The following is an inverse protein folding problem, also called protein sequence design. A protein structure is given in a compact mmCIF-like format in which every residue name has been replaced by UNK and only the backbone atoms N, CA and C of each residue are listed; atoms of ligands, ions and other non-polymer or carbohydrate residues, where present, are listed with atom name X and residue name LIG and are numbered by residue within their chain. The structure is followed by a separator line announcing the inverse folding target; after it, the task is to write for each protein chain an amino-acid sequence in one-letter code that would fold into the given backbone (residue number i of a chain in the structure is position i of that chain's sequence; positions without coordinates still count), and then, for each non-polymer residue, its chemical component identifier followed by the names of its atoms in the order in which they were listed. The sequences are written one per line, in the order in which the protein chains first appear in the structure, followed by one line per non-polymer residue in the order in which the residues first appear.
data_IF_429508101187
#
_entry.id   IF_429508101187
#
_cell.length_a   1.000
_cell.length_b   1.000
_cell.length_c   1.000
_cell.angle_alpha   90.00
_cell.angle_beta   90.00
_cell.angle_gamma   90.00
#
_symmetry.space_group_name_H-M   'P 1'
#
loop_
_entity.id
_entity.type
_entity.pdbx_description
1 polymer ?
#
# COMPACT_ATOMS: atom_id res chain seq x y z
N UNK A 1 -47.18 2.01 24.38
CA UNK A 1 -46.80 2.24 23.24
C UNK A 1 -46.13 3.51 22.92
N UNK A 2 -44.60 3.75 23.86
CA UNK A 2 -44.13 4.88 24.17
C UNK A 2 -42.77 4.37 25.05
N UNK A 3 -42.40 3.33 25.17
CA UNK A 3 -41.08 3.11 25.22
C UNK A 3 -40.13 1.94 24.48
N UNK A 4 -40.50 1.57 23.84
CA UNK A 4 -39.86 0.69 22.96
C UNK A 4 -39.70 1.10 21.49
N UNK A 5 -41.14 2.65 20.76
CA UNK A 5 -40.20 2.94 19.68
C UNK A 5 -39.39 4.04 20.17
N UNK A 6 -39.13 4.75 21.17
CA UNK A 6 -38.17 5.20 21.57
C UNK A 6 -36.56 4.52 21.40
N UNK A 7 -36.99 3.40 21.54
CA UNK A 7 -35.42 2.62 21.38
C UNK A 7 -35.01 2.29 20.23
N UNK A 8 -35.78 2.07 19.71
CA UNK A 8 -35.58 1.93 18.00
C UNK A 8 -35.23 2.96 16.93
N UNK A 9 -36.04 4.12 17.35
CA UNK A 9 -34.84 5.36 16.92
C UNK A 9 -33.66 5.62 17.67
N UNK A 10 -32.64 5.49 16.96
CA UNK A 10 -31.75 6.82 16.53
C UNK A 10 -30.53 6.23 17.62
N UNK A 11 -29.39 5.74 17.91
CA UNK A 11 -28.32 5.19 17.81
C UNK A 11 -27.96 5.67 16.69
N UNK A 12 -28.16 6.56 16.26
CA UNK A 12 -27.20 6.93 14.41
C UNK A 12 -26.05 7.70 15.00
N UNK A 13 -24.79 6.53 14.94
CA UNK A 13 -23.41 6.77 14.81
C UNK A 13 -23.43 8.35 14.31
N UNK A 14 -22.42 8.92 15.00
CA UNK A 14 -22.61 10.51 14.47
C UNK A 14 -21.33 10.88 13.78
N UNK A 15 -21.84 11.72 12.72
CA UNK A 15 -21.07 11.88 11.37
C UNK A 15 -19.87 12.21 11.60
N UNK A 16 -19.12 12.48 12.99
CA UNK A 16 -18.00 12.58 13.31
C UNK A 16 -17.48 11.48 13.64
N UNK A 17 -18.26 10.71 14.56
CA UNK A 17 -18.05 8.91 14.47
C UNK A 17 -17.29 8.31 13.75
N UNK A 18 -18.51 8.29 12.48
CA UNK A 18 -18.65 7.60 10.94
C UNK A 18 -17.33 7.91 10.38
N UNK A 19 -16.42 9.44 11.05
CA UNK A 19 -14.89 9.65 10.08
C UNK A 19 -14.38 9.17 10.72
N UNK A 20 -14.27 8.91 12.05
CA UNK A 20 -13.46 8.67 12.49
C UNK A 20 -13.14 7.08 12.36
N UNK A 21 -14.49 6.04 12.64
CA UNK A 21 -14.38 4.56 12.23
C UNK A 21 -13.51 4.56 11.08
N UNK A 22 -13.71 5.49 10.06
CA UNK A 22 -13.44 5.34 8.54
C UNK A 22 -11.99 5.67 8.84
N UNK A 23 -11.40 6.61 9.38
CA UNK A 23 -10.10 6.99 9.30
C UNK A 23 -9.44 5.54 9.88
N UNK A 24 -9.63 5.21 10.86
CA UNK A 24 -9.39 3.90 12.19
C UNK A 24 -9.02 3.03 11.02
N UNK A 25 -10.23 2.86 10.00
CA UNK A 25 -10.21 1.18 9.48
C UNK A 25 -9.26 1.62 7.96
N UNK A 26 -8.95 3.06 7.89
CA UNK A 26 -7.91 3.21 6.45
C UNK A 26 -6.11 3.16 7.03
N UNK A 27 -6.32 3.51 8.56
CA UNK A 27 -5.04 3.72 9.14
C UNK A 27 -4.67 1.60 9.42
N UNK A 28 -5.71 1.22 9.51
CA UNK A 28 -5.49 -0.61 10.09
C UNK A 28 -4.99 -0.89 8.29
N UNK A 29 -5.82 -0.52 7.28
CA UNK A 29 -5.71 -1.04 5.81
C UNK A 29 -4.00 -0.95 5.80
N UNK A 30 -3.35 0.25 5.81
CA UNK A 30 -1.94 0.55 5.82
C UNK A 30 -1.55 -0.10 6.59
N UNK A 31 -1.83 -0.18 7.68
CA UNK A 31 -0.57 -1.76 8.79
C UNK A 31 -0.88 -2.61 8.28
N UNK A 32 -2.15 -3.22 7.54
CA UNK A 32 -2.38 -4.96 7.33
C UNK A 32 -1.34 -4.99 6.29
N UNK A 33 -1.54 -4.08 5.22
CA UNK A 33 -0.50 -4.04 3.77
C UNK A 33 0.88 -4.21 4.15
N UNK A 34 1.57 -3.86 4.76
CA UNK A 34 3.04 -3.45 5.41
C UNK A 34 2.97 -4.92 5.77
N UNK A 35 1.86 -5.10 6.97
CA UNK A 35 2.10 -6.78 7.49
C UNK A 35 2.31 -7.91 6.70
N UNK A 36 1.51 -7.81 5.78
CA UNK A 36 1.39 -9.16 4.47
C UNK A 36 2.72 -9.00 3.53
N UNK A 37 3.25 -7.53 3.16
CA UNK A 37 4.41 -7.84 2.19
C UNK A 37 5.24 -8.57 2.62
N UNK A 38 6.10 -7.93 4.21
CA UNK A 38 6.64 -8.53 5.25
C UNK A 38 6.61 -10.03 5.10
N UNK A 39 5.57 -10.23 5.49
CA UNK A 39 5.44 -12.18 5.00
C UNK A 39 5.81 -13.02 3.78
N UNK A 40 5.39 -12.36 2.93
CA UNK A 40 5.47 -12.31 1.47
C UNK A 40 7.00 -12.23 1.03
N UNK A 41 7.52 -11.34 1.46
CA UNK A 41 9.19 -11.27 1.26
C UNK A 41 10.25 -12.39 2.06
N UNK A 42 9.50 -12.54 3.23
CA UNK A 42 10.38 -13.49 4.07
C UNK A 42 10.51 -14.74 3.39
N UNK A 43 8.90 -14.98 3.16
CA UNK A 43 9.42 -16.49 2.29
C UNK A 43 9.69 -15.99 1.00
N UNK A 44 9.72 -15.37 0.04
CA UNK A 44 10.56 -15.25 -1.07
C UNK A 44 12.04 -15.77 -0.58
N UNK A 45 12.36 -14.85 0.36
CA UNK A 45 13.83 -14.98 0.95
C UNK A 45 14.58 -15.92 0.96
N UNK A 46 13.08 -17.19 1.80
CA UNK A 46 13.67 -18.22 2.05
C UNK A 46 13.69 -19.21 0.99
N UNK A 47 12.74 -18.95 0.00
CA UNK A 47 12.80 -19.75 -1.26
C UNK A 47 13.93 -19.47 -1.81
N UNK A 48 14.55 -18.52 -1.73
CA UNK A 48 15.58 -18.13 -2.99
C UNK A 48 16.64 -18.81 -1.82
N UNK A 49 16.79 -18.97 -0.71
CA UNK A 49 17.88 -19.37 -0.62
C UNK A 49 17.91 -20.92 -0.42
N UNK A 50 16.70 -21.43 -0.34
CA UNK A 50 16.51 -22.89 -0.71
C UNK A 50 16.72 -23.47 -2.11
N UNK A 51 16.77 -22.66 -3.05
CA UNK A 51 16.52 -22.81 -4.50
C UNK A 51 18.47 -22.63 -4.72
N UNK A 52 19.42 -21.60 -3.90
CA UNK A 52 20.40 -21.85 -4.59
C UNK A 52 21.11 -22.62 -3.22
N UNK A 53 20.55 -23.57 -2.52
CA UNK A 53 21.25 -24.02 -2.23
C UNK A 53 21.14 -25.76 -2.01
N UNK A 54 20.05 -26.30 -3.10
CA UNK A 54 19.96 -27.64 -4.02
C UNK A 54 20.51 -27.73 -4.90
N UNK A 55 21.18 -28.69 -4.91
CA UNK A 55 22.27 -29.43 -5.85
C UNK A 55 21.19 -30.69 -7.03
N UNK A 56 19.56 -30.86 -6.64
CA UNK A 56 19.24 -31.61 -7.02
C UNK A 56 18.09 -30.35 -8.01
N UNK A 57 18.21 -30.80 -9.56
CA UNK A 57 17.64 -29.80 -10.43
C UNK A 57 16.19 -30.11 -10.09
N UNK A 58 15.34 -31.22 -9.78
CA UNK A 58 14.18 -31.24 -9.70
C UNK A 58 13.42 -30.75 -8.75
N UNK A 59 14.30 -30.59 -7.67
CA UNK A 59 13.75 -30.03 -6.07
C UNK A 59 14.19 -28.39 -6.21
N UNK A 60 15.15 -28.21 -6.97
CA UNK A 60 15.66 -26.68 -7.62
C UNK A 60 14.17 -26.18 -8.63
N UNK A 61 13.69 -26.60 -9.10
CA UNK A 61 13.01 -26.08 -10.26
C UNK A 61 11.52 -26.08 -9.48
N UNK A 62 11.10 -26.88 -8.31
CA UNK A 62 9.65 -27.23 -8.16
C UNK A 62 10.00 -25.99 -6.81
N UNK A 63 10.90 -25.93 -6.27
CA UNK A 63 10.95 -24.52 -5.45
C UNK A 63 10.62 -23.44 -5.78
N UNK A 64 11.82 -23.20 -7.26
CA UNK A 64 11.49 -21.88 -8.19
C UNK A 64 9.68 -21.76 -8.95
N UNK A 65 9.40 -22.35 -9.12
CA UNK A 65 7.66 -22.97 -9.05
C UNK A 65 6.83 -22.45 -8.75
N UNK A 66 6.93 -22.99 -7.17
CA UNK A 66 6.69 -22.37 -5.70
C UNK A 66 6.74 -20.51 -5.36
N UNK A 67 8.20 -20.33 -5.92
CA UNK A 67 8.58 -18.56 -5.52
C UNK A 67 7.92 -18.26 -6.50
N UNK A 68 7.90 -18.07 -8.04
CA UNK A 68 6.57 -17.75 -8.87
C UNK A 68 5.46 -17.51 -8.83
N UNK A 69 5.26 -18.92 -8.12
CA UNK A 69 3.86 -18.81 -7.26
C UNK A 69 2.99 -18.12 -6.30
N UNK A 70 4.11 -18.01 -5.46
CA UNK A 70 3.90 -17.02 -4.22
C UNK A 70 3.78 -15.63 -4.39
N UNK A 71 4.63 -14.94 -4.88
CA UNK A 71 4.92 -13.78 -5.93
C UNK A 71 4.12 -13.36 -6.20
N UNK A 72 3.20 -14.28 -7.63
CA UNK A 72 2.40 -14.43 -7.67
C UNK A 72 0.67 -13.79 -7.08
N UNK A 73 1.05 -14.25 -6.12
CA UNK A 73 -0.15 -14.08 -4.66
C UNK A 73 -0.06 -12.77 -4.24
N UNK A 74 1.37 -12.65 -3.86
CA UNK A 74 1.91 -11.42 -2.88
C UNK A 74 1.00 -10.08 -4.29
N UNK A 75 1.71 -10.47 -5.52
CA UNK A 75 0.69 -9.43 -6.26
C UNK A 75 -0.52 -9.27 -6.54
N UNK A 76 -1.29 -10.15 -6.02
CA UNK A 76 -2.74 -10.27 -5.99
C UNK A 76 -3.32 -9.46 -4.92
N UNK A 77 -2.41 -9.64 -3.62
CA UNK A 77 -2.58 -9.21 -2.02
C UNK A 77 -2.87 -7.99 -2.56
N UNK A 78 -1.51 -7.41 -2.91
CA UNK A 78 -1.28 -5.59 -3.03
C UNK A 78 -2.33 -5.31 -3.51
N UNK A 79 -3.34 -5.97 -5.08
CA UNK A 79 -4.23 -5.27 -5.90
C UNK A 79 -5.40 -4.91 -4.83
N UNK A 80 -5.61 -5.94 -4.06
CA UNK A 80 -6.64 -5.73 -2.69
C UNK A 80 -5.80 -4.83 -1.66
N UNK A 81 -4.89 -4.74 -1.93
CA UNK A 81 -4.69 -3.91 -0.34
C UNK A 81 -5.52 -2.24 -1.30
N UNK A 82 -4.43 -2.22 -2.14
CA UNK A 82 -4.64 -1.04 -3.02
C UNK A 82 -6.59 -0.38 -3.22
N UNK A 83 -7.26 -1.76 -3.54
CA UNK A 83 -8.48 -1.47 -3.60
C UNK A 83 -9.24 -1.05 -2.21
N UNK A 84 -9.11 -1.37 -0.96
CA UNK A 84 -9.54 -1.49 0.24
C UNK A 84 -9.47 0.04 0.47
N UNK A 85 -7.75 0.38 0.66
CA UNK A 85 -7.16 1.86 0.59
C UNK A 85 -8.12 3.00 -0.35
N UNK A 86 -8.19 2.68 -0.83
CA UNK A 86 -8.76 3.45 -2.27
C UNK A 86 -10.20 4.02 -1.48
N UNK A 87 -11.08 2.58 -1.62
CA UNK A 87 -12.33 2.60 -1.25
C UNK A 87 -12.29 3.88 0.19
N UNK A 88 -11.60 3.80 1.32
CA UNK A 88 -11.29 4.35 2.77
C UNK A 88 -11.11 5.96 2.69
N UNK A 89 -10.02 5.82 1.41
CA UNK A 89 -9.87 7.31 1.22
C UNK A 89 -10.91 7.82 0.82
N UNK A 90 -11.77 7.49 -0.37
CA UNK A 90 -12.70 8.43 -0.82
C UNK A 90 -13.97 8.09 0.49
N UNK A 91 -14.54 6.96 1.19
CA UNK A 91 -15.23 7.43 2.31
C UNK A 91 -14.63 8.44 3.01
N UNK A 92 -13.96 8.95 3.46
CA UNK A 92 -13.47 9.80 4.13
C UNK A 92 -13.00 11.33 3.68
N UNK A 93 -12.89 11.05 2.36
CA UNK A 93 -13.14 12.64 1.72
C UNK A 93 -14.55 13.11 1.21
N UNK A 94 -15.66 11.75 1.16
CA UNK A 94 -16.98 12.48 1.19
C UNK A 94 -17.35 12.94 2.49
N UNK A 95 -16.97 11.82 3.64
CA UNK A 95 -17.34 12.37 4.98
C UNK A 95 -16.95 13.35 5.33
N UNK A 96 -15.83 14.11 4.86
CA UNK A 96 -15.28 15.06 5.61
C UNK A 96 -15.77 16.43 4.87
N UNK A 97 -16.20 16.50 3.45
CA UNK A 97 -17.70 17.24 3.15
C UNK A 97 -19.02 17.18 3.77
N UNK A 98 -19.27 16.18 4.29
CA UNK A 98 -20.36 16.12 4.58
C UNK A 98 -20.15 16.96 6.17
N UNK A 99 -19.27 16.98 6.86
CA UNK A 99 -18.90 17.73 8.13
C UNK A 99 -18.17 18.61 8.24
N UNK A 100 -17.57 19.03 8.03
CA UNK A 100 -16.46 20.11 7.63
C UNK A 100 -15.79 20.11 6.58
N UNK A 101 -16.47 20.87 4.92
CA UNK A 101 -15.93 21.25 4.18
C UNK A 101 -14.50 22.31 3.92
N UNK A 102 -14.30 22.68 5.00
CA UNK A 102 -13.22 23.53 5.07
C UNK A 102 -12.00 23.36 5.82
N UNK A 103 -12.11 22.00 6.23
CA UNK A 103 -10.86 20.91 6.79
C UNK A 103 -9.85 20.85 5.22
N UNK A 104 -10.41 20.05 4.22
CA UNK A 104 -9.58 19.96 3.15
C UNK A 104 -8.32 18.86 3.37
N UNK A 105 -8.67 18.05 4.28
CA UNK A 105 -7.40 16.56 4.87
C UNK A 105 -7.63 15.97 3.55
N UNK A 106 -8.81 14.94 3.71
CA UNK A 106 -8.79 13.94 2.25
C UNK A 106 -10.28 14.64 1.15
N UNK A 107 -10.41 15.55 1.27
CA UNK A 107 -11.51 16.09 0.77
C UNK A 107 -10.34 17.44 -0.33
N UNK A 108 -9.36 17.58 0.34
CA UNK A 108 -8.20 18.61 -0.54
C UNK A 108 -8.20 17.53 -2.59
N UNK A 109 -8.32 18.72 -3.02
CA UNK A 109 -7.88 18.75 -4.73
C UNK A 109 -6.13 18.59 -4.73
N UNK A 110 -5.71 17.85 -5.61
CA UNK A 110 -4.85 17.97 -6.27
C UNK A 110 -3.88 18.83 -6.24
N UNK A 111 -3.97 19.88 -6.45
CA UNK A 111 -3.27 20.91 -6.63
C UNK A 111 -3.12 22.04 -5.52
N UNK A 112 -4.09 21.46 -4.15
CA UNK A 112 -3.76 22.10 -3.30
C UNK A 112 -2.86 21.64 -2.57
N UNK A 113 -2.81 20.22 -2.46
CA UNK A 113 -1.75 18.95 -2.00
C UNK A 113 -0.63 19.38 -2.42
N UNK A 114 -0.81 19.78 -3.73
CA UNK A 114 0.92 19.77 -4.64
C UNK A 114 1.53 20.94 -3.67
N UNK A 115 1.06 22.13 -3.47
CA UNK A 115 1.12 23.25 -3.10
C UNK A 115 1.66 23.25 -2.00
N UNK A 116 1.05 22.54 -0.85
CA UNK A 116 1.26 22.46 0.67
C UNK A 116 2.83 21.49 0.76
N UNK A 117 2.71 20.50 -0.10
CA UNK A 117 4.29 19.81 -0.04
C UNK A 117 5.68 20.78 -0.95
N UNK A 118 5.28 21.47 -1.92
CA UNK A 118 5.93 22.23 -2.56
C UNK A 118 6.34 23.47 -1.69
N UNK A 119 5.61 23.81 -0.64
CA UNK A 119 5.68 25.20 0.47
C UNK A 119 6.75 24.35 1.56
N UNK A 120 6.43 23.16 1.86
CA UNK A 120 6.86 21.91 3.24
C UNK A 120 8.42 22.52 2.48
N UNK A 121 8.62 21.94 1.53
CA UNK A 121 10.22 21.56 0.91
C UNK A 121 10.70 23.19 0.55
N UNK A 122 10.44 23.90 0.38
CA UNK A 122 10.74 25.54 -0.23
C UNK A 122 11.23 25.90 1.30
N UNK A 123 10.46 25.43 2.01
CA UNK A 123 12.12 25.92 3.81
C UNK A 123 13.03 25.36 4.05
N UNK A 124 13.92 26.95 3.85
CA UNK A 124 15.61 26.64 4.13
C UNK A 124 16.04 26.17 2.42
N UNK A 125 15.37 26.20 1.78
CA UNK A 125 15.93 25.66 -0.04
C UNK A 125 17.32 26.69 0.21
N UNK A 126 17.36 27.48 0.35
CA UNK A 126 19.05 28.16 0.43
C UNK A 126 19.97 27.70 1.25
N UNK A 127 19.61 26.32 2.16
CA UNK A 127 20.88 25.65 3.07
C UNK A 127 20.74 24.32 2.38
N UNK A 128 20.02 23.54 1.39
CA UNK A 128 20.07 22.54 1.05
C UNK A 128 21.52 22.02 -0.07
N UNK A 129 21.45 21.05 0.07
CA UNK A 129 22.79 20.81 -0.67
C UNK A 129 22.07 20.32 -2.57
N UNK A 130 23.00 19.82 -3.07
CA UNK A 130 22.61 19.53 -4.16
C UNK A 130 21.50 18.13 -4.48
N UNK A 131 21.90 17.29 -3.93
CA UNK A 131 21.39 15.65 -3.53
C UNK A 131 20.11 15.94 -2.78
N UNK A 132 20.29 16.89 -1.98
CA UNK A 132 18.84 16.91 -0.97
C UNK A 132 18.02 17.42 -2.08
N UNK A 133 18.08 18.48 -2.79
CA UNK A 133 17.56 18.80 -3.92
C UNK A 133 16.89 18.08 -4.95
N UNK A 134 17.44 17.15 -4.66
CA UNK A 134 17.29 16.24 -5.94
C UNK A 134 16.03 15.27 -5.62
N UNK A 135 16.77 14.96 -4.45
CA UNK A 135 15.46 13.78 -3.45
C UNK A 135 14.35 14.74 -3.59
N UNK A 136 14.08 15.93 -2.85
CA UNK A 136 12.90 16.79 -3.00
C UNK A 136 12.25 16.72 -4.10
N UNK A 137 12.36 16.52 -5.44
CA UNK A 137 12.28 16.48 -6.46
C UNK A 137 11.48 15.48 -6.75
N UNK A 138 12.10 14.44 -6.37
CA UNK A 138 11.46 12.93 -6.45
C UNK A 138 10.69 12.92 -5.67
N UNK A 139 10.39 13.20 -4.82
CA UNK A 139 9.08 13.38 -3.48
C UNK A 139 7.91 13.90 -4.09
N UNK A 140 8.39 14.95 -4.98
CA UNK A 140 7.50 15.66 -5.43
C UNK A 140 6.39 15.16 -6.66
N UNK A 141 7.10 13.46 -7.22
CA UNK A 141 6.34 13.06 -8.00
C UNK A 141 5.29 12.17 -7.77
N UNK A 142 5.17 12.13 -6.08
CA UNK A 142 4.15 11.67 -5.42
C UNK A 142 4.28 10.06 -5.56
N UNK A 143 5.12 9.61 -5.45
CA UNK A 143 5.58 7.65 -5.50
C UNK A 143 4.77 6.90 -4.76
N UNK A 144 3.78 6.29 -5.29
CA UNK A 144 2.78 5.54 -4.36
C UNK A 144 3.84 4.28 -3.73
N UNK A 145 3.45 4.02 -2.43
CA UNK A 145 4.19 2.79 -1.83
C UNK A 145 3.87 1.78 -2.09
N UNK A 146 1.97 1.68 -2.08
CA UNK A 146 1.54 0.43 -2.72
C UNK A 146 1.92 -0.04 -4.16
N UNK A 147 2.20 0.89 -4.91
CA UNK A 147 2.69 0.87 -6.54
C UNK A 147 4.29 0.16 -6.21
N UNK A 148 5.03 0.45 -5.38
CA UNK A 148 6.26 0.40 -5.63
C UNK A 148 6.33 -1.84 -4.94
N UNK A 149 5.46 -1.85 -4.17
CA UNK A 149 5.65 -3.11 -3.37
C UNK A 149 4.78 -4.04 -4.45
N UNK A 150 3.71 -3.93 -5.31
CA UNK A 150 3.15 -4.35 -6.41
C UNK A 150 4.07 -4.64 -7.64
N UNK A 151 4.74 -3.28 -7.90
CA UNK A 151 5.77 -3.59 -8.68
C UNK A 151 6.97 -4.49 -8.74
N UNK A 152 7.36 -4.47 -7.19
CA UNK A 152 8.30 -6.04 -6.38
C UNK A 152 8.02 -6.94 -6.65
N UNK A 153 6.99 -7.53 -5.97
CA UNK A 153 6.42 -8.37 -6.58
C UNK A 153 6.11 -9.25 -7.59
N UNK A 154 6.20 -8.12 -9.12
CA UNK A 154 6.08 -8.76 -10.24
C UNK A 154 7.45 -9.18 -10.85
N UNK A 155 8.18 -8.27 -10.06
CA UNK A 155 9.99 -8.19 -10.33
C UNK A 155 10.26 -9.65 -9.66
N UNK A 156 9.78 -9.84 -8.40
CA UNK A 156 9.37 -11.38 -8.19
C UNK A 156 9.42 -12.44 -8.90
N UNK A 157 7.90 -12.20 -9.11
CA UNK A 157 7.83 -13.62 -10.42
C UNK A 157 8.71 -13.46 -11.91
N UNK A 158 9.10 -12.47 -12.36
CA UNK A 158 9.95 -12.53 -13.52
C UNK A 158 11.45 -13.20 -13.06
N UNK A 159 11.55 -12.80 -11.88
CA UNK A 159 13.01 -13.10 -11.72
C UNK A 159 12.58 -14.82 -11.39
N UNK A 160 11.88 -15.59 -10.91
CA UNK A 160 11.48 -16.93 -10.52
C UNK A 160 11.35 -17.47 -11.86
N UNK A 161 10.63 -16.63 -12.86
CA UNK A 161 10.41 -17.28 -14.34
C UNK A 161 11.94 -17.22 -15.10
N UNK A 162 12.72 -16.70 -15.20
CA UNK A 162 14.00 -16.35 -15.16
C UNK A 162 14.81 -17.66 -14.96
N UNK A 163 14.92 -18.02 -13.73
CA UNK A 163 15.72 -18.61 -12.41
C UNK A 163 15.17 -20.26 -13.20
N UNK A 164 13.83 -20.44 -13.51
CA UNK A 164 13.36 -21.54 -14.02
C UNK A 164 13.94 -21.97 -15.81
N UNK A 165 13.98 -21.05 -16.81
CA UNK A 165 14.38 -21.03 -17.28
C UNK A 165 15.70 -21.72 -18.11
N UNK A 166 16.62 -20.90 -16.33
CA UNK A 166 18.06 -20.82 -16.70
C UNK A 166 17.98 -22.55 -16.13
N UNK A 167 17.35 -22.85 -15.09
CA UNK A 167 17.53 -23.97 -14.56
C UNK A 167 16.91 -25.58 -15.19
N UNK A 168 16.36 -25.28 -16.82
CA UNK A 168 16.03 -26.56 -17.81
C UNK A 168 16.94 -26.37 -18.85
N UNK A 169 17.59 -25.26 -19.27
CA UNK A 169 18.79 -24.78 -20.07
C UNK A 169 20.26 -24.84 -19.69
N UNK A 170 20.70 -25.42 -18.62
CA UNK A 170 21.91 -25.82 -17.73
C UNK A 170 22.27 -27.12 -16.86
#
# INVERSE_FOLDING_TARGET
MSAEEDKENNEKVSGLEAYKIALETRNLEIGLFWQRSNYFLVLNAALAIGFFRLSDNKYSILLACLGAFVSFLWFRVNLGSKYWQARWEHRLNKKENEIASDLEFFSADSTTIQADVEASFSHGANTKGKFQKWLEQQALKKPSVSYNMTLLSLVFVATWGLLIIIKIFS
#
